data_IF_785203898322
#
_entry.id   IF_785203898322
#
_cell.length_a   1.000
_cell.length_b   1.000
_cell.length_c   1.000
_cell.angle_alpha   90.00
_cell.angle_beta   90.00
_cell.angle_gamma   90.00
#
_symmetry.space_group_name_H-M   'P 1'
#
loop_
_entity.id
_entity.type
_entity.pdbx_description
1 polymer ?
#
# COMPACT_ATOMS: atom_id res chain seq x y z
N UNK A 1 -21.91 -2.98 -18.98
CA UNK A 1 -23.23 -4.40 -19.09
C UNK A 1 -24.41 -3.44 -18.67
N UNK A 2 -24.19 -3.04 -17.43
CA UNK A 2 -25.64 -2.30 -16.86
C UNK A 2 -26.36 -0.97 -17.76
N UNK A 3 -25.61 -0.65 -18.53
CA UNK A 3 -26.29 0.61 -19.37
C UNK A 3 -27.03 0.01 -20.54
N UNK A 4 -26.07 -1.03 -21.17
CA UNK A 4 -26.72 -1.85 -22.28
C UNK A 4 -27.99 -2.87 -21.94
N UNK A 5 -28.07 -2.96 -20.43
CA UNK A 5 -29.16 -3.91 -20.26
C UNK A 5 -30.11 -2.82 -19.83
N UNK A 6 -30.23 -1.50 -19.41
CA UNK A 6 -30.65 -0.34 -19.37
C UNK A 6 -31.19 -0.01 -20.39
N UNK A 7 -30.70 -0.03 -21.11
CA UNK A 7 -31.25 0.40 -22.98
C UNK A 7 -32.21 -0.90 -23.30
N UNK A 8 -31.57 -2.05 -23.12
CA UNK A 8 -32.87 -2.82 -23.46
C UNK A 8 -33.74 -3.19 -22.61
N UNK A 9 -33.95 -3.23 -21.34
CA UNK A 9 -35.07 -2.65 -20.50
C UNK A 9 -35.81 -0.89 -21.07
N UNK A 10 -35.21 -0.19 -21.68
CA UNK A 10 -35.90 0.54 -22.29
C UNK A 10 -36.61 0.40 -23.08
N UNK A 11 -35.88 -0.50 -24.32
CA UNK A 11 -36.02 -1.04 -25.49
C UNK A 11 -37.16 -1.80 -25.49
N UNK A 12 -37.50 -2.35 -24.58
CA UNK A 12 -38.39 -3.46 -24.04
C UNK A 12 -39.99 -2.82 -23.76
N UNK A 13 -39.42 -2.24 -22.87
CA UNK A 13 -40.45 -1.15 -22.12
C UNK A 13 -40.94 -0.34 -23.57
N UNK A 14 -40.63 0.18 -24.17
CA UNK A 14 -40.83 1.22 -25.74
C UNK A 14 -41.65 0.47 -26.57
N UNK A 15 -41.13 -0.77 -26.65
CA UNK A 15 -41.76 -1.78 -27.66
C UNK A 15 -43.24 -2.32 -27.07
N UNK A 16 -42.95 -2.52 -25.96
CA UNK A 16 -44.36 -2.91 -25.13
C UNK A 16 -45.25 -2.19 -25.54
N UNK A 17 -45.42 -0.80 -24.97
CA UNK A 17 -45.66 0.27 -24.92
C UNK A 17 -46.75 0.84 -26.05
N UNK A 18 -45.48 0.90 -27.29
CA UNK A 18 -45.31 0.68 -28.72
C UNK A 18 -46.82 -0.34 -29.09
N UNK A 19 -46.61 -1.33 -28.96
CA UNK A 19 -47.11 -2.70 -29.52
C UNK A 19 -48.93 -2.50 -28.43
N UNK A 20 -48.89 -1.86 -27.67
CA UNK A 20 -50.20 -1.76 -26.75
C UNK A 20 -50.60 -1.22 -26.83
N UNK A 21 -49.84 0.24 -27.50
CA UNK A 21 -50.99 1.35 -28.35
C UNK A 21 -51.33 0.94 -29.54
N UNK A 22 -50.55 0.48 -31.00
CA UNK A 22 -50.87 -0.14 -32.28
C UNK A 22 -51.72 -1.63 -31.58
N UNK A 23 -51.78 -2.31 -30.85
CA UNK A 23 -52.75 -3.42 -30.74
C UNK A 23 -54.42 -2.93 -30.10
N UNK A 24 -54.11 -1.46 -29.60
CA UNK A 24 -55.27 -0.93 -28.85
C UNK A 24 -56.55 -0.24 -29.81
N UNK A 25 -55.55 0.29 -30.78
CA UNK A 25 -56.01 0.99 -32.16
C UNK A 25 -56.37 -0.09 -32.90
N UNK A 26 -55.63 -1.26 -33.25
CA UNK A 26 -56.17 -2.30 -34.06
C UNK A 26 -57.98 -2.84 -33.46
N UNK A 27 -57.69 -2.73 -32.10
CA UNK A 27 -58.93 -3.42 -31.66
C UNK A 27 -60.17 -2.62 -31.35
N UNK A 28 -59.73 -0.99 -31.48
CA UNK A 28 -60.78 0.03 -31.89
C UNK A 28 -61.27 0.43 -33.46
N UNK A 29 -60.83 -0.40 -34.47
CA UNK A 29 -61.14 -0.17 -35.60
C UNK A 29 -61.74 -1.62 -35.25
N UNK A 30 -61.97 -2.84 -35.26
CA UNK A 30 -62.45 -3.98 -35.70
C UNK A 30 -63.21 -4.42 -34.26
N UNK A 31 -63.75 -3.38 -33.99
CA UNK A 31 -64.89 -3.46 -32.26
C UNK A 31 -66.07 -4.45 -32.49
N UNK A 32 -66.27 -4.84 -33.50
CA UNK A 32 -67.11 -5.65 -34.13
C UNK A 32 -67.26 -7.21 -33.90
N UNK A 33 -65.80 -7.61 -33.77
CA UNK A 33 -65.21 -8.82 -34.08
C UNK A 33 -64.38 -9.61 -33.21
N UNK A 34 -63.84 -8.82 -32.68
CA UNK A 34 -62.98 -9.33 -31.71
C UNK A 34 -63.48 -9.42 -30.26
N UNK A 35 -63.34 -10.43 -29.63
CA UNK A 35 -63.62 -11.00 -27.91
C UNK A 35 -62.89 -10.49 -27.08
N UNK A 36 -63.57 -9.15 -26.65
CA UNK A 36 -62.09 -8.20 -25.71
C UNK A 36 -62.20 -9.07 -24.39
N UNK A 37 -62.79 -10.45 -24.22
CA UNK A 37 -61.79 -11.39 -22.91
C UNK A 37 -60.73 -12.24 -23.33
N UNK A 38 -60.82 -12.93 -24.63
CA UNK A 38 -60.18 -13.40 -25.13
C UNK A 38 -58.64 -12.93 -25.67
N UNK A 39 -58.86 -11.86 -25.77
CA UNK A 39 -57.73 -10.97 -25.92
C UNK A 39 -56.94 -10.28 -24.69
N UNK A 40 -57.99 -10.35 -23.43
CA UNK A 40 -57.30 -9.68 -21.91
C UNK A 40 -56.34 -11.16 -21.42
N UNK A 41 -56.83 -12.25 -21.87
CA UNK A 41 -56.47 -13.40 -21.16
C UNK A 41 -54.81 -13.30 -21.97
N UNK A 42 -54.66 -12.99 -23.32
CA UNK A 42 -53.70 -13.28 -24.07
C UNK A 42 -52.40 -12.03 -24.02
N UNK A 43 -52.74 -11.16 -23.58
CA UNK A 43 -52.17 -10.37 -23.39
C UNK A 43 -51.30 -9.95 -21.76
N UNK A 44 -52.15 -10.87 -20.66
CA UNK A 44 -51.77 -10.98 -19.37
C UNK A 44 -51.28 -12.43 -19.88
N UNK A 45 -51.12 -13.78 -20.50
CA UNK A 45 -50.72 -14.37 -20.61
C UNK A 45 -49.17 -13.88 -21.00
N UNK A 46 -49.07 -13.62 -21.56
CA UNK A 46 -47.71 -12.65 -22.54
C UNK A 46 -46.98 -12.05 -21.41
N UNK A 47 -47.70 -10.90 -20.57
CA UNK A 47 -46.72 -10.33 -19.27
C UNK A 47 -46.32 -11.51 -18.26
N UNK A 48 -46.99 -12.42 -18.47
CA UNK A 48 -47.02 -13.78 -17.29
C UNK A 48 -45.47 -14.50 -18.25
N UNK A 49 -45.85 -14.84 -19.28
CA UNK A 49 -44.57 -15.41 -19.90
C UNK A 49 -43.05 -14.38 -20.35
N UNK A 50 -43.28 -12.87 -19.90
CA UNK A 50 -42.23 -11.95 -20.29
C UNK A 50 -42.04 -12.05 -18.44
N UNK A 51 -42.92 -12.29 -17.48
CA UNK A 51 -42.12 -11.94 -16.14
C UNK A 51 -41.46 -13.57 -15.41
N UNK A 52 -41.90 -14.69 -16.32
CA UNK A 52 -41.24 -15.77 -16.72
C UNK A 52 -39.50 -15.83 -16.92
N UNK A 53 -40.17 -15.28 -18.18
CA UNK A 53 -39.08 -15.08 -18.88
C UNK A 53 -37.62 -14.46 -18.11
N UNK A 54 -38.09 -13.60 -17.37
CA UNK A 54 -36.95 -12.63 -16.73
C UNK A 54 -36.60 -13.08 -15.57
N UNK A 55 -37.29 -13.91 -14.70
CA UNK A 55 -37.33 -14.40 -13.57
C UNK A 55 -35.77 -15.79 -14.32
N UNK A 56 -35.93 -16.56 -15.18
CA UNK A 56 -35.31 -17.59 -15.85
C UNK A 56 -34.11 -16.78 -16.10
N UNK A 57 -33.95 -15.63 -16.84
CA UNK A 57 -32.84 -14.77 -17.17
C UNK A 57 -32.02 -14.17 -16.26
N UNK A 58 -32.86 -13.87 -15.07
CA UNK A 58 -31.93 -13.89 -13.97
C UNK A 58 -31.51 -14.83 -13.15
N UNK A 59 -32.16 -16.05 -13.17
CA UNK A 59 -31.55 -17.53 -12.79
C UNK A 59 -30.55 -18.55 -13.11
N UNK A 60 -31.04 -18.22 -14.51
CA UNK A 60 -29.74 -18.60 -15.70
C UNK A 60 -28.89 -17.90 -15.77
N UNK A 61 -28.38 -15.92 -15.93
CA UNK A 61 -27.31 -15.45 -15.17
C UNK A 61 -26.59 -15.55 -13.66
N UNK A 62 -27.81 -15.94 -12.90
CA UNK A 62 -27.00 -16.51 -11.56
C UNK A 62 -26.38 -17.97 -11.47
N UNK A 63 -26.80 -18.61 -11.99
CA UNK A 63 -26.51 -20.04 -12.02
C UNK A 63 -25.57 -20.48 -13.10
N UNK A 64 -25.08 -19.38 -14.40
CA UNK A 64 -24.39 -19.46 -15.24
C UNK A 64 -22.77 -18.44 -14.59
N UNK A 65 -23.03 -17.37 -13.67
CA UNK A 65 -22.71 -17.13 -12.88
C UNK A 65 -21.47 -17.64 -11.74
N UNK A 66 -22.71 -19.19 -10.92
CA UNK A 66 -22.66 -19.64 -10.48
C UNK A 66 -21.39 -20.81 -10.47
N UNK A 67 -22.18 -21.67 -12.11
CA UNK A 67 -21.04 -22.25 -12.71
C UNK A 67 -19.48 -21.92 -12.96
N UNK A 68 -19.71 -20.54 -13.51
CA UNK A 68 -18.16 -19.87 -13.86
C UNK A 68 -17.92 -19.47 -12.55
N UNK A 69 -18.44 -19.76 -11.40
CA UNK A 69 -17.80 -19.63 -9.97
C UNK A 69 -17.29 -20.90 -9.60
N UNK A 70 -18.19 -21.95 -9.43
CA UNK A 70 -17.50 -23.05 -9.29
C UNK A 70 -16.20 -23.61 -10.14
N UNK A 71 -15.77 -22.83 -10.74
CA UNK A 71 -14.56 -22.93 -11.63
C UNK A 71 -13.68 -21.89 -11.44
N UNK A 72 -13.66 -21.47 -10.08
CA UNK A 72 -12.89 -20.66 -9.77
C UNK A 72 -11.88 -21.29 -9.15
N UNK A 73 -11.43 -21.99 -9.85
CA UNK A 73 -9.70 -22.55 -9.28
C UNK A 73 -8.93 -21.20 -9.68
N UNK A 74 -8.98 -20.23 -9.34
CA UNK A 74 -7.44 -18.61 -9.68
C UNK A 74 -8.37 -17.18 -9.27
N UNK A 75 -9.35 -17.40 -7.91
CA UNK A 75 -9.76 -15.75 -7.76
C UNK A 75 -8.14 -15.85 -6.54
N UNK A 76 -7.46 -14.66 -7.51
CA UNK A 76 -6.36 -14.43 -7.06
C UNK A 76 -5.79 -13.70 -5.29
N UNK A 77 -7.17 -12.65 -5.34
CA UNK A 77 -7.19 -12.80 -3.58
C UNK A 77 -7.54 -13.54 -2.37
N UNK A 78 -7.38 -15.04 -3.10
CA UNK A 78 -7.99 -16.05 -2.28
C UNK A 78 -6.41 -16.92 -2.31
N UNK A 79 -5.37 -16.61 -3.26
CA UNK A 79 -4.40 -17.29 -2.85
C UNK A 79 -3.49 -17.28 -2.09
N UNK A 80 -3.15 -17.94 -1.15
CA UNK A 80 -2.23 -17.73 0.09
C UNK A 80 -1.03 -18.17 -0.83
N UNK A 81 -0.89 -18.72 -1.47
CA UNK A 81 0.48 -18.74 -2.22
C UNK A 81 1.09 -17.69 -3.32
N UNK A 82 0.02 -16.66 -3.09
CA UNK A 82 0.43 -15.28 -4.23
C UNK A 82 1.83 -14.74 -3.80
N UNK A 83 2.87 -14.76 -4.69
CA UNK A 83 4.19 -13.70 -4.47
C UNK A 83 4.33 -13.15 -5.75
N UNK A 84 4.42 -11.57 -4.87
CA UNK A 84 4.50 -10.72 -6.33
C UNK A 84 6.07 -10.81 -6.96
N UNK A 85 5.82 -10.66 -8.26
CA UNK A 85 6.87 -11.05 -9.23
C UNK A 85 8.00 -9.54 -9.58
N UNK A 86 8.98 -9.42 -8.15
CA UNK A 86 9.68 -8.59 -8.57
C UNK A 86 10.32 -8.07 -9.84
N UNK A 87 10.93 -9.30 -10.66
CA UNK A 87 11.51 -9.22 -11.72
C UNK A 87 10.79 -8.77 -13.02
N UNK A 88 9.71 -9.10 -12.92
CA UNK A 88 8.54 -8.53 -13.59
C UNK A 88 8.11 -6.88 -13.23
N UNK A 89 7.99 -6.82 -12.05
CA UNK A 89 7.45 -5.05 -12.10
C UNK A 89 9.28 -4.47 -12.20
N UNK A 90 10.17 -5.00 -11.69
CA UNK A 90 10.92 -3.84 -11.98
C UNK A 90 11.44 -3.74 -13.51
N UNK A 91 11.10 -4.66 -13.94
CA UNK A 91 10.96 -4.30 -15.95
C UNK A 91 10.68 -3.61 -16.78
N UNK A 92 8.82 -4.08 -16.08
CA UNK A 92 7.77 -3.44 -16.47
C UNK A 92 8.08 -1.81 -15.88
N UNK A 93 8.11 -1.21 -15.09
CA UNK A 93 8.67 0.14 -14.76
C UNK A 93 10.06 0.80 -14.80
N UNK A 94 10.93 0.03 -16.00
CA UNK A 94 11.96 0.81 -15.66
C UNK A 94 12.40 1.37 -16.38
N UNK A 95 12.23 2.74 -16.11
CA UNK A 95 12.32 4.01 -16.32
C UNK A 95 13.52 4.89 -15.42
N UNK A 96 14.18 5.99 -15.72
CA UNK A 96 15.63 6.91 -15.50
C UNK A 96 15.03 7.55 -15.20
N UNK A 97 13.51 8.57 -15.06
CA UNK A 97 12.99 9.29 -15.00
C UNK A 97 11.95 9.34 -13.67
N UNK A 98 11.88 10.23 -12.74
CA UNK A 98 10.94 9.95 -11.72
C UNK A 98 8.97 10.37 -12.37
N UNK A 99 9.32 11.29 -13.41
CA UNK A 99 8.07 11.84 -14.05
C UNK A 99 7.66 11.01 -14.85
N UNK A 100 8.47 10.02 -15.48
CA UNK A 100 8.01 8.85 -16.73
C UNK A 100 7.90 7.70 -15.91
N UNK A 101 8.40 7.11 -15.11
CA UNK A 101 8.04 6.27 -13.88
C UNK A 101 6.50 6.69 -13.16
N UNK A 102 6.29 8.15 -12.67
CA UNK A 102 5.06 8.52 -12.50
C UNK A 102 3.77 8.35 -13.67
N UNK A 103 4.42 9.03 -14.63
CA UNK A 103 3.56 9.00 -15.30
C UNK A 103 2.93 7.60 -16.22
N UNK A 104 3.77 6.59 -16.26
CA UNK A 104 3.71 5.23 -16.70
C UNK A 104 2.64 4.41 -15.42
N UNK A 105 3.26 4.47 -13.92
CA UNK A 105 2.33 3.88 -13.07
C UNK A 105 0.38 4.49 -13.14
N UNK A 106 0.40 5.80 -12.83
CA UNK A 106 -0.74 6.31 -12.97
C UNK A 106 -1.48 5.52 -14.60
N UNK A 107 -1.17 5.90 -15.70
CA UNK A 107 -1.68 5.11 -16.54
C UNK A 107 -2.07 4.08 -17.07
N UNK A 108 -0.94 3.38 -16.21
CA UNK A 108 -1.63 1.75 -16.49
C UNK A 108 -2.55 1.66 -15.54
N UNK A 109 -2.77 2.00 -13.83
CA UNK A 109 -3.90 1.87 -12.87
C UNK A 109 -4.98 2.79 -13.58
N UNK A 110 -4.98 3.89 -14.61
CA UNK A 110 -5.92 4.28 -14.76
C UNK A 110 -6.68 3.42 -16.03
N UNK A 111 -5.70 2.78 -17.10
CA UNK A 111 -5.94 2.00 -17.69
C UNK A 111 -6.72 0.53 -17.39
N UNK A 112 -6.20 -0.11 -16.03
CA UNK A 112 -6.61 -1.25 -15.57
C UNK A 112 -8.25 -1.03 -14.99
N UNK A 113 -8.60 0.03 -14.25
CA UNK A 113 -10.07 0.08 -13.06
C UNK A 113 -10.98 0.65 -14.46
N UNK A 114 -10.16 1.73 -15.30
CA UNK A 114 -11.66 2.35 -16.69
C UNK A 114 -11.82 1.08 -17.46
N UNK A 115 -10.80 0.31 -18.04
CA UNK A 115 -11.30 -0.33 -19.12
C UNK A 115 -11.04 -1.62 -18.87
N UNK A 116 -9.91 -2.20 -18.13
CA UNK A 116 -9.62 -3.65 -17.82
C UNK A 116 -10.92 -4.44 -17.19
N UNK A 117 -11.17 -3.83 -15.74
CA UNK A 117 -11.87 -4.53 -14.61
C UNK A 117 -13.46 -4.39 -15.06
N UNK A 118 -13.82 -5.42 -16.17
CA UNK A 118 -15.16 -5.40 -16.83
C UNK A 118 -16.03 -6.50 -16.12
N UNK A 119 -14.86 -7.59 -15.33
CA UNK A 119 -16.18 -8.56 -15.01
C UNK A 119 -15.52 -8.58 -13.19
N UNK A 120 -15.66 -9.16 -12.29
CA UNK A 120 -15.57 -9.25 -11.08
C UNK A 120 -14.00 -10.35 -11.11
N UNK A 121 -13.37 -10.51 -11.74
CA UNK A 121 -11.97 -11.41 -11.80
C UNK A 121 -11.22 -10.59 -12.19
N UNK A 122 -11.62 -9.48 -13.00
CA UNK A 122 -10.23 -8.81 -13.88
C UNK A 122 -10.19 -7.54 -13.01
N UNK A 123 -11.49 -7.24 -12.02
CA UNK A 123 -11.65 -6.30 -10.71
C UNK A 123 -10.61 -7.30 -9.64
N UNK A 124 -10.51 -8.15 -9.45
CA UNK A 124 -10.09 -8.88 -8.40
C UNK A 124 -7.89 -8.45 -8.49
N UNK A 125 -7.93 -9.06 -10.42
CA UNK A 125 -6.72 -8.52 -10.54
C UNK A 125 -6.25 -7.29 -10.66
N UNK A 126 -6.72 -6.73 -11.04
CA UNK A 126 -6.47 -5.36 -10.77
C UNK A 126 -6.24 -4.76 -9.79
N UNK A 127 -6.83 -4.83 -8.69
CA UNK A 127 -6.67 -4.86 -7.20
C UNK A 127 -5.22 -5.64 -6.72
N UNK A 128 -5.01 -6.87 -7.30
CA UNK A 128 -3.63 -7.22 -6.80
C UNK A 128 -2.54 -6.51 -7.11
N UNK A 129 -2.85 -5.75 -8.38
CA UNK A 129 -2.29 -5.03 -9.37
C UNK A 129 -1.46 -4.09 -8.77
N UNK A 130 -2.48 -3.07 -8.20
CA UNK A 130 -2.00 -1.86 -7.77
C UNK A 130 -1.87 -2.49 -5.92
N UNK A 131 -2.07 -3.53 -5.09
CA UNK A 131 -0.96 -3.37 -4.05
C UNK A 131 -0.11 -4.41 -4.19
N UNK A 132 0.22 -4.95 -5.44
CA UNK A 132 1.60 -5.36 -5.92
C UNK A 132 2.37 -4.22 -5.93
N UNK A 133 2.03 -2.85 -7.26
CA UNK A 133 3.04 -1.80 -7.28
C UNK A 133 2.99 -0.77 -5.57
N UNK A 134 2.69 -1.32 -4.75
CA UNK A 134 2.14 0.08 -3.70
C UNK A 134 3.63 0.66 -2.93
N UNK A 135 4.42 -0.50 -2.67
CA UNK A 135 5.90 -0.72 -2.48
C UNK A 135 6.51 0.51 -3.40
N UNK A 136 6.22 1.02 -4.77
CA UNK A 136 6.71 2.00 -5.51
C UNK A 136 6.26 3.00 -5.26
N UNK A 137 5.41 3.47 -4.20
CA UNK A 137 4.76 4.79 -4.19
C UNK A 137 5.51 5.85 -3.30
N UNK A 138 6.10 4.83 -1.79
CA UNK A 138 7.26 5.82 -1.62
C UNK A 138 8.05 6.36 -2.30
N UNK A 139 8.93 5.35 -3.40
CA UNK A 139 9.77 5.99 -4.41
C UNK A 139 9.47 7.56 -5.13
N UNK A 140 7.79 7.34 -5.36
CA UNK A 140 7.59 8.47 -5.82
C UNK A 140 7.36 9.29 -5.00
N UNK A 141 6.28 9.64 -4.14
CA UNK A 141 6.24 10.94 -3.33
C UNK A 141 7.83 11.58 -2.35
N UNK A 142 8.24 10.55 -2.16
CA UNK A 142 9.91 11.32 -1.13
C UNK A 142 11.12 11.58 -2.01
N UNK A 143 10.32 12.17 -3.30
CA UNK A 143 11.46 12.80 -4.46
C UNK A 143 11.42 14.14 -4.24
N UNK A 144 12.25 14.78 -4.23
CA UNK A 144 12.57 16.23 -3.66
C UNK A 144 11.53 17.16 -4.31
N UNK A 145 11.49 16.97 -5.94
CA UNK A 145 11.08 17.32 -7.01
C UNK A 145 9.44 16.95 -7.49
N UNK A 146 9.13 16.16 -6.56
CA UNK A 146 7.44 16.04 -6.82
C UNK A 146 6.33 16.94 -6.44
N UNK A 147 5.45 17.21 -7.36
CA UNK A 147 4.05 17.99 -7.10
C UNK A 147 3.38 17.35 -6.05
N UNK A 148 3.72 16.92 -4.89
CA UNK A 148 2.26 16.74 -4.48
C UNK A 148 0.86 16.74 -4.46
N UNK A 149 0.48 17.95 -5.06
CA UNK A 149 -1.08 18.36 -4.41
C UNK A 149 -1.28 17.37 -6.05
N UNK A 150 -0.64 17.48 -7.43
CA UNK A 150 -0.80 16.83 -8.23
C UNK A 150 -1.26 15.48 -8.38
N UNK A 151 0.23 14.62 -7.68
CA UNK A 151 0.03 13.40 -7.22
C UNK A 151 -1.07 13.16 -6.61
N UNK A 152 -1.51 13.87 -5.60
CA UNK A 152 -2.71 13.47 -4.46
C UNK A 152 -4.49 13.47 -5.59
N UNK A 153 -4.00 14.53 -6.38
CA UNK A 153 -5.20 14.73 -7.54
C UNK A 153 -5.47 12.89 -8.37
N UNK A 154 -4.32 12.89 -8.75
CA UNK A 154 -4.04 11.26 -9.63
C UNK A 154 -4.85 10.45 -9.28
N UNK A 155 -3.76 10.28 -7.60
CA UNK A 155 -4.62 9.36 -6.56
C UNK A 155 -5.80 9.34 -6.34
N UNK A 156 -6.70 10.32 -6.04
CA UNK A 156 -8.08 10.39 -5.42
C UNK A 156 -8.73 10.22 -6.62
N UNK A 157 -8.10 10.38 -8.38
CA UNK A 157 -9.13 10.05 -9.31
C UNK A 157 -9.12 8.25 -9.47
N UNK A 158 -7.69 7.68 -9.04
CA UNK A 158 -7.41 6.16 -9.32
C UNK A 158 -8.98 5.60 -8.24
N UNK A 159 -8.56 6.35 -7.10
CA UNK A 159 -9.22 5.95 -5.87
C UNK A 159 -11.15 5.95 -6.26
N UNK A 160 -11.47 6.99 -7.04
CA UNK A 160 -13.07 7.15 -7.59
C UNK A 160 -13.45 6.07 -8.38
N UNK A 161 -12.66 5.65 -9.33
CA UNK A 161 -12.42 4.80 -10.42
C UNK A 161 -12.53 3.56 -9.88
N UNK A 162 -11.73 3.14 -8.83
CA UNK A 162 -11.40 2.02 -8.20
C UNK A 162 -12.86 1.93 -7.71
N UNK A 163 -13.93 2.52 -6.36
CA UNK A 163 -14.55 2.59 -5.67
C UNK A 163 -15.86 2.40 -6.48
N UNK A 164 -15.97 2.84 -8.02
CA UNK A 164 -16.71 3.49 -8.38
C UNK A 164 -17.41 1.87 -9.23
N UNK A 165 -16.21 1.05 -9.52
CA UNK A 165 -16.01 -0.24 -10.16
C UNK A 165 -16.49 -1.33 -9.23
N UNK A 166 -16.01 -0.84 -7.84
CA UNK A 166 -15.84 -1.85 -6.69
C UNK A 166 -17.71 -2.24 -6.44
N UNK A 167 -18.41 -0.89 -6.36
CA UNK A 167 -19.77 -0.91 -6.40
C UNK A 167 -20.44 -1.15 -7.64
N UNK A 168 -19.77 -1.08 -9.13
CA UNK A 168 -20.82 -1.69 -10.04
C UNK A 168 -20.82 -2.90 -10.03
N UNK A 169 -19.49 -3.94 -9.48
CA UNK A 169 -19.26 -5.41 -9.46
C UNK A 169 -19.84 -6.09 -8.40
N UNK A 170 -19.48 -5.61 -7.12
CA UNK A 170 -20.28 -6.28 -5.35
C UNK A 170 -22.04 -6.29 -5.22
N UNK A 171 -22.55 -5.26 -6.26
CA UNK A 171 -23.93 -5.65 -6.61
C UNK A 171 -24.22 -7.31 -7.07
N UNK A 172 -23.46 -7.49 -8.00
CA UNK A 172 -23.60 -8.37 -8.90
C UNK A 172 -22.77 -10.05 -8.42
N UNK A 173 -22.07 -9.80 -7.86
CA UNK A 173 -20.68 -11.09 -7.62
C UNK A 173 -21.34 -11.18 -5.68
N UNK A 174 -21.75 -11.76 -5.61
CA UNK A 174 -21.92 -12.37 -3.54
C UNK A 174 -20.61 -13.10 -3.23
N UNK A 175 -19.90 -14.37 -3.82
CA UNK A 175 -19.39 -14.93 -3.41
C UNK A 175 -17.63 -14.33 -3.25
N UNK A 176 -17.42 -13.24 -3.58
CA UNK A 176 -15.67 -12.25 -3.60
C UNK A 176 -16.03 -10.88 -3.07
N UNK A 177 -17.35 -10.70 -2.48
CA UNK A 177 -17.84 -9.03 -2.57
C UNK A 177 -16.91 -8.75 -1.48
N UNK A 178 -17.06 -10.08 0.20
CA UNK A 178 -15.86 -9.38 1.07
C UNK A 178 -14.57 -8.98 0.92
N UNK A 179 -14.00 -9.90 -0.04
CA UNK A 179 -12.10 -9.64 -0.33
C UNK A 179 -12.11 -8.66 -0.85
N UNK A 180 -12.70 -8.37 -1.67
CA UNK A 180 -12.60 -6.67 -2.84
C UNK A 180 -12.98 -6.01 -1.94
N UNK A 181 -14.08 -5.70 -0.93
CA UNK A 181 -14.30 -4.69 -0.21
C UNK A 181 -12.93 -4.50 0.91
N UNK A 182 -12.47 -5.18 1.68
CA UNK A 182 -11.68 -5.42 2.45
C UNK A 182 -10.39 -4.96 2.13
N UNK A 183 -10.02 -5.37 0.19
CA UNK A 183 -8.81 -5.02 -0.28
C UNK A 183 -8.79 -3.49 -0.92
N UNK A 184 -10.32 -2.66 -1.32
CA UNK A 184 -10.14 -1.63 -1.73
C UNK A 184 -10.04 -0.85 -0.42
N UNK A 185 -10.67 -1.16 0.90
CA UNK A 185 -10.24 -0.98 2.02
C UNK A 185 -9.10 -0.50 2.80
N UNK A 186 -7.97 -1.68 2.10
CA UNK A 186 -6.56 -1.80 2.60
C UNK A 186 -5.64 -0.93 1.61
N UNK A 187 -5.97 -1.01 0.39
CA UNK A 187 -5.50 0.24 -0.66
C UNK A 187 -6.06 1.78 -0.10
N UNK A 188 -7.14 1.98 0.23
CA UNK A 188 -7.60 3.40 0.70
C UNK A 188 -6.59 3.79 1.86
N UNK A 189 -7.05 2.72 2.71
CA UNK A 189 -6.13 2.81 4.17
C UNK A 189 -4.19 3.54 3.90
N UNK A 190 -3.81 2.31 3.29
CA UNK A 190 -2.63 2.70 2.98
C UNK A 190 -2.20 3.90 2.13
N UNK A 191 -2.92 4.17 1.20
CA UNK A 191 -2.88 5.87 0.32
C UNK A 191 -3.07 6.84 1.27
N UNK A 192 -4.44 6.50 2.61
CA UNK A 192 -4.40 7.75 3.46
C UNK A 192 -3.31 7.64 4.82
N UNK A 193 -2.48 6.75 4.92
CA UNK A 193 -1.56 6.73 5.79
C UNK A 193 -0.04 7.66 4.72
N UNK A 194 -0.26 7.12 3.67
CA UNK A 194 1.22 7.94 2.75
C UNK A 194 0.80 9.48 2.92
N UNK A 195 -0.45 9.80 3.08
CA UNK A 195 -0.80 11.07 2.88
C UNK A 195 -0.50 11.82 3.58
N UNK A 196 -0.88 10.91 5.24
CA UNK A 196 -0.57 11.58 6.73
C UNK A 196 0.96 11.75 6.74
N UNK A 197 1.55 10.91 6.35
CA UNK A 197 3.33 11.12 6.36
C UNK A 197 3.89 12.41 5.74
N UNK A 198 3.39 12.26 4.36
CA UNK A 198 3.38 13.32 3.61
C UNK A 198 3.18 14.94 3.96
N UNK A 199 2.36 14.99 4.53
CA UNK A 199 1.68 16.36 5.45
C UNK A 199 2.44 16.10 6.71
N UNK A 200 3.08 15.37 7.71
CA UNK A 200 3.66 15.34 9.04
C UNK A 200 2.61 15.60 10.01
N UNK A 201 1.43 15.04 9.76
CA UNK A 201 0.08 14.43 10.40
C UNK A 201 0.43 13.43 11.36
N UNK A 202 0.45 13.53 12.85
CA UNK A 202 0.76 12.35 13.27
C UNK A 202 -0.69 11.69 13.95
N UNK A 203 -1.65 12.26 14.14
CA UNK A 203 -3.11 12.11 15.09
C UNK A 203 -4.14 11.76 13.98
N UNK A 204 -3.96 11.30 13.02
CA UNK A 204 -5.02 11.05 11.94
C UNK A 204 -5.95 9.62 12.29
N UNK A 205 -7.11 9.49 12.51
CA UNK A 205 -8.20 8.27 12.60
C UNK A 205 -7.91 7.72 10.55
N UNK A 206 -7.03 6.37 10.94
CA UNK A 206 -7.18 5.55 9.79
C UNK A 206 -8.17 4.75 9.48
N UNK A 207 -8.74 4.81 8.08
CA UNK A 207 -9.31 3.97 7.33
C UNK A 207 -8.39 2.33 7.26
N UNK A 208 -7.36 2.26 7.81
CA UNK A 208 -6.22 1.05 8.04
C UNK A 208 -7.19 -0.02 9.02
N UNK A 209 -7.61 1.47 10.11
CA UNK A 209 -7.65 0.35 11.56
C UNK A 209 -9.41 -0.23 11.16
N UNK A 210 -10.19 0.01 10.07
CA UNK A 210 -11.54 -0.55 9.78
C UNK A 210 -11.17 -1.91 8.78
N UNK A 211 -10.01 -2.43 8.33
CA UNK A 211 -9.79 -3.42 7.41
C UNK A 211 -9.74 -4.44 8.63
N UNK A 212 -10.55 -5.18 7.95
CA UNK A 212 -10.71 -6.52 8.59
C UNK A 212 -9.25 -7.61 8.17
N UNK A 213 -8.43 -7.27 8.78
CA UNK A 213 -7.46 -8.26 8.07
C UNK A 213 -7.19 -9.54 8.23
N UNK A 214 -7.78 -10.14 9.29
CA UNK A 214 -7.90 -11.66 9.54
C UNK A 214 -9.21 -12.32 8.21
N UNK A 215 -10.17 -11.36 7.66
CA UNK A 215 -10.54 -11.75 6.13
C UNK A 215 -9.45 -11.79 5.13
N UNK A 216 -8.79 -10.78 4.87
CA UNK A 216 -7.98 -11.18 3.55
C UNK A 216 -6.72 -12.84 3.50
N UNK A 217 -7.13 -13.22 2.37
CA UNK A 217 -6.85 -14.47 2.15
C UNK A 217 -5.19 -14.44 1.27
N UNK A 218 -5.28 -13.64 0.29
CA UNK A 218 -3.93 -13.44 -0.05
C UNK A 218 -2.81 -12.89 0.55
N UNK A 219 -1.49 -13.27 0.22
CA UNK A 219 -0.62 -13.69 1.20
C UNK A 219 0.03 -12.09 1.50
N UNK A 220 -0.17 -11.47 -0.28
CA UNK A 220 1.10 -9.96 -0.47
C UNK A 220 -0.25 -8.92 0.24
N UNK A 221 -1.91 -9.40 0.18
CA UNK A 221 -2.61 -7.83 0.55
C UNK A 221 -2.57 -8.38 2.70
N UNK A 222 -2.40 -9.28 2.89
CA UNK A 222 -1.88 -9.30 4.43
C UNK A 222 -0.71 -9.28 4.95
N UNK A 223 0.09 -9.06 4.17
CA UNK A 223 2.02 -8.77 3.95
C UNK A 223 2.00 -7.14 3.90
N UNK A 224 1.29 -6.22 3.23
CA UNK A 224 0.82 -5.00 3.12
C UNK A 224 -0.29 -4.43 4.66
N UNK A 225 -1.58 -5.10 4.81
CA UNK A 225 -1.71 -4.42 5.91
C UNK A 225 -1.53 -4.63 7.24
N UNK A 226 -0.36 -6.33 7.68
CA UNK A 226 0.25 -5.81 8.67
C UNK A 226 1.29 -4.68 8.63
N UNK A 227 2.60 -4.71 7.65
CA UNK A 227 3.16 -3.91 7.37
C UNK A 227 2.83 -2.33 8.03
N UNK A 228 1.85 -1.98 7.21
CA UNK A 228 0.89 -0.30 7.31
C UNK A 228 0.74 -0.15 8.84
N UNK A 229 -0.34 -1.19 9.17
CA UNK A 229 -0.56 -1.64 10.67
C UNK A 229 0.43 -0.95 11.86
N UNK A 230 1.64 -1.98 11.42
CA UNK A 230 2.58 -1.36 12.44
C UNK A 230 3.49 -0.22 12.04
N UNK A 231 3.51 0.08 11.12
CA UNK A 231 3.83 1.70 10.71
C UNK A 231 3.21 2.38 11.14
N UNK A 232 1.23 2.07 11.56
CA UNK A 232 0.45 3.46 11.74
C UNK A 232 0.68 3.41 13.61
N UNK A 233 0.73 2.16 14.22
CA UNK A 233 1.25 2.00 15.62
C UNK A 233 2.87 2.73 15.81
N UNK A 234 3.77 2.35 14.91
CA UNK A 234 5.40 3.11 15.25
C UNK A 234 5.28 4.79 15.23
N UNK A 235 3.92 4.99 14.46
CA UNK A 235 4.16 6.92 13.92
C UNK A 235 3.52 7.10 15.62
N UNK A 236 2.05 6.39 16.11
CA UNK A 236 1.41 6.89 17.01
C UNK A 236 2.65 7.15 18.26
N UNK A 237 2.91 5.89 18.40
CA UNK A 237 3.99 5.64 19.41
C UNK A 237 5.08 7.20 19.10
N UNK A 238 5.50 7.35 18.24
CA UNK A 238 6.80 8.92 17.50
C UNK A 238 6.02 9.87 18.41
N UNK A 239 4.92 10.27 17.94
CA UNK A 239 4.11 11.34 18.15
C UNK A 239 3.77 11.55 19.61
N UNK A 240 3.76 10.50 20.68
CA UNK A 240 3.43 10.69 22.00
C UNK A 240 5.16 11.04 22.14
N UNK A 241 6.19 10.35 21.48
CA UNK A 241 7.62 10.73 22.38
C UNK A 241 7.91 12.15 21.91
N UNK A 242 7.70 12.94 20.25
CA UNK A 242 7.85 14.04 20.33
C UNK A 242 6.94 14.96 20.85
N UNK A 243 6.04 14.61 21.45
CA UNK A 243 5.07 15.67 22.27
C UNK A 243 5.53 15.99 23.70
N UNK A 244 6.08 14.81 24.20
CA UNK A 244 6.57 14.51 25.49
C UNK A 244 7.96 15.23 25.57
N UNK A 245 8.26 15.08 24.85
CA UNK A 245 10.00 15.58 24.60
C UNK A 245 10.22 16.90 23.95
N UNK A 246 9.23 17.99 23.77
CA UNK A 246 9.27 18.97 22.52
C UNK A 246 10.40 19.05 21.66
N UNK A 247 9.70 17.39 20.60
CA UNK A 247 10.37 17.33 19.45
C UNK A 247 9.45 17.67 18.26
N UNK A 248 8.08 18.46 18.32
CA UNK A 248 7.43 18.37 17.63
C UNK A 248 8.05 18.64 15.91
N UNK A 249 7.65 18.39 15.07
CA UNK A 249 8.33 19.00 13.85
C UNK A 249 9.76 18.17 13.19
N UNK A 250 10.15 17.86 14.44
CA UNK A 250 11.89 17.45 14.24
C UNK A 250 12.26 16.22 13.08
N UNK A 251 13.26 15.57 13.45
CA UNK A 251 13.55 14.46 13.03
C UNK A 251 14.05 13.16 13.86
N UNK A 252 13.11 12.48 14.33
CA UNK A 252 13.64 11.74 15.71
C UNK A 252 15.28 10.82 15.54
N UNK A 253 15.40 10.74 13.96
CA UNK A 253 16.55 9.90 13.84
C UNK A 253 17.69 10.45 13.54
N UNK A 254 17.52 11.88 13.59
CA UNK A 254 18.98 12.77 13.68
C UNK A 254 19.93 12.39 14.52
N UNK A 255 21.14 12.57 14.80
CA UNK A 255 21.95 12.29 15.92
C UNK A 255 21.78 13.79 17.24
N UNK A 256 21.62 14.96 16.83
CA UNK A 256 21.10 15.97 18.42
C UNK A 256 19.49 15.22 18.72
N UNK A 257 18.56 14.75 18.18
CA UNK A 257 17.16 14.25 18.38
C UNK A 257 17.28 12.86 18.86
N UNK A 258 17.81 12.29 18.08
CA UNK A 258 18.49 10.57 19.30
C UNK A 258 19.47 10.60 20.56
N UNK A 259 20.18 12.03 20.69
CA UNK A 259 20.66 11.80 22.11
C UNK A 259 19.85 12.74 22.92
N UNK A 260 18.68 13.35 22.27
CA UNK A 260 17.76 14.10 23.38
C UNK A 260 16.57 13.41 23.90
N UNK A 261 16.58 12.21 22.73
CA UNK A 261 15.79 10.86 22.93
C UNK A 261 16.00 10.33 24.30
N UNK A 262 16.84 9.47 24.03
CA UNK A 262 18.13 8.66 24.95
C UNK A 262 18.11 9.54 26.60
N UNK A 263 18.58 10.77 26.10
CA UNK A 263 18.61 11.45 27.66
C UNK A 263 17.31 11.92 28.60
N UNK A 264 16.22 11.47 27.99
CA UNK A 264 14.94 12.09 28.31
C UNK A 264 13.69 11.65 28.41
N UNK A 265 13.90 10.35 28.01
CA UNK A 265 13.15 9.27 27.62
C UNK A 265 12.37 8.94 29.20
N UNK A 266 12.89 9.00 30.26
CA UNK A 266 12.32 8.60 31.28
C UNK A 266 11.30 9.91 31.98
N UNK A 267 11.09 10.82 31.62
CA UNK A 267 10.45 12.04 31.37
C UNK A 267 9.15 11.55 31.02
N UNK A 268 8.89 10.41 30.11
CA UNK A 268 7.93 9.94 29.48
C UNK A 268 7.54 9.25 30.60
N UNK A 269 6.19 9.48 31.33
CA UNK A 269 5.97 8.72 32.94
C UNK A 269 4.35 8.67 32.52
N UNK A 270 3.87 7.77 33.56
CA UNK A 270 2.38 7.32 33.42
C UNK A 270 1.85 7.07 31.96
N UNK A 271 0.56 7.56 31.98
CA UNK A 271 -0.64 6.82 30.96
C UNK A 271 0.21 7.08 29.65
N UNK A 272 1.25 8.23 29.13
CA UNK A 272 1.52 8.37 28.41
C UNK A 272 2.72 7.10 27.55
N UNK A 273 3.54 6.67 28.74
CA UNK A 273 4.31 5.70 28.90
C UNK A 273 4.06 4.31 28.77
N UNK A 274 3.09 4.32 29.37
CA UNK A 274 2.50 2.86 28.64
C UNK A 274 2.17 3.24 27.32
N UNK A 275 1.25 3.99 27.08
CA UNK A 275 0.71 4.31 25.47
C UNK A 275 1.83 3.96 24.71
N UNK A 276 2.68 4.30 24.86
CA UNK A 276 3.97 4.86 24.05
C UNK A 276 4.38 3.37 23.39
N UNK A 277 4.66 2.86 24.84
CA UNK A 277 5.11 1.54 25.18
C UNK A 277 4.56 0.57 24.21
N UNK A 278 3.14 0.50 24.79
CA UNK A 278 1.91 -0.50 24.10
C UNK A 278 2.04 -0.67 22.45
N UNK A 279 2.21 1.01 22.25
CA UNK A 279 1.80 1.09 20.43
C UNK A 279 3.19 1.18 19.75
N UNK A 280 4.62 0.83 20.38
CA UNK A 280 5.84 0.13 20.52
C UNK A 280 5.55 -1.20 19.73
N UNK A 281 4.79 -1.93 20.84
CA UNK A 281 4.65 -3.26 21.07
C UNK A 281 3.81 -3.92 19.53
N UNK A 282 3.11 -3.08 19.81
CA UNK A 282 2.12 -3.25 18.95
C UNK A 282 2.29 -3.29 17.50
N UNK A 283 3.49 -2.47 16.92
CA UNK A 283 3.74 -2.50 16.16
C UNK A 283 4.69 -3.35 15.41
N UNK A 284 5.82 -3.61 16.64
CA UNK A 284 6.90 -4.60 16.49
C UNK A 284 6.14 -6.44 16.03
N UNK A 285 4.74 -6.60 16.98
CA UNK A 285 3.83 -7.64 16.53
C UNK A 285 3.52 -7.70 14.81
N UNK A 286 3.09 -6.32 14.63
CA UNK A 286 2.56 -6.47 13.09
C UNK A 286 3.58 -6.59 11.96
N UNK A 287 4.71 -6.17 12.73
CA UNK A 287 5.83 -6.24 11.54
C UNK A 287 6.16 -8.05 11.36
N UNK A 288 6.44 -8.79 12.90
CA UNK A 288 6.50 -10.02 12.88
C UNK A 288 5.24 -10.46 12.24
N UNK A 289 4.05 -10.17 12.25
CA UNK A 289 2.91 -11.22 11.09
C UNK A 289 3.42 -10.51 9.99
N UNK A 290 3.04 -9.59 9.56
CA UNK A 290 4.25 -8.93 8.32
C UNK A 290 4.89 -9.96 7.43
N UNK A 291 5.86 -9.79 8.43
CA UNK A 291 7.15 -11.32 7.81
C UNK A 291 6.53 -13.01 8.17
N UNK A 292 5.73 -12.99 8.53
CA UNK A 292 4.73 -14.53 8.71
C UNK A 292 4.44 -14.75 7.03
N UNK A 293 3.53 -13.93 6.67
CA UNK A 293 2.36 -13.49 5.40
C UNK A 293 3.25 -12.93 4.53
N UNK A 294 4.91 -12.53 4.23
CA UNK A 294 5.61 -12.18 3.17
C UNK A 294 6.22 -13.34 2.82
N UNK A 295 6.60 -14.67 3.24
CA UNK A 295 7.38 -15.80 3.23
C UNK A 295 8.76 -15.33 2.58
N UNK A 296 8.82 -15.56 0.88
CA UNK A 296 10.06 -15.51 0.18
C UNK A 296 9.81 -14.07 -0.39
N UNK A 297 9.07 -13.28 -0.38
CA UNK A 297 8.92 -11.61 -1.06
C UNK A 297 10.27 -10.80 -1.00
N UNK A 298 11.00 -10.95 -1.33
CA UNK A 298 12.06 -10.08 -1.21
C UNK A 298 11.88 -8.70 -1.00
N UNK A 299 10.99 -8.23 -2.03
CA UNK A 299 10.83 -6.95 -2.00
C UNK A 299 10.44 -6.28 -0.76
N UNK A 300 9.22 -6.92 -0.10
CA UNK A 300 8.46 -6.36 1.06
C UNK A 300 9.85 -6.90 2.63
N UNK A 301 10.84 -7.84 2.69
CA UNK A 301 11.29 -8.51 3.83
C UNK A 301 12.08 -7.22 4.21
N UNK A 302 12.60 -6.15 3.16
CA UNK A 302 13.85 -5.24 2.89
C UNK A 302 12.38 -3.95 3.76
N UNK A 303 11.76 -3.87 3.58
CA UNK A 303 11.10 -2.81 4.06
C UNK A 303 10.42 -3.23 5.63
N UNK A 304 9.86 -4.49 5.41
CA UNK A 304 9.41 -4.54 7.28
C UNK A 304 10.25 -4.52 7.82
N UNK A 305 11.63 -5.13 7.78
CA UNK A 305 13.14 -4.91 8.63
C UNK A 305 13.43 -4.14 9.26
N UNK A 306 13.58 -3.10 8.18
CA UNK A 306 14.00 -2.06 8.23
C UNK A 306 12.74 -1.17 9.53
N UNK A 307 11.65 -1.38 9.25
CA UNK A 307 10.83 -0.69 10.32
C UNK A 307 10.43 -1.27 11.27
N UNK A 308 10.47 -2.66 11.75
CA UNK A 308 10.78 -2.93 12.59
C UNK A 308 12.21 -2.52 13.72
N UNK A 309 13.58 -2.63 12.57
CA UNK A 309 14.35 -2.15 13.65
C UNK A 309 14.61 -0.87 14.00
N UNK A 310 13.92 -0.18 13.59
CA UNK A 310 13.58 1.00 14.11
C UNK A 310 12.63 1.04 15.60
N UNK A 311 11.53 0.25 15.42
CA UNK A 311 10.59 0.37 16.10
C UNK A 311 11.25 -0.74 17.63
N UNK A 312 12.08 -1.23 17.31
CA UNK A 312 13.06 -2.15 18.22
C UNK A 312 13.96 -1.38 19.43
N UNK A 313 14.48 -0.63 17.96
CA UNK A 313 15.20 0.65 19.11
C UNK A 313 14.32 1.54 19.87
N UNK A 314 13.13 1.95 19.32
CA UNK A 314 12.60 2.86 20.12
C UNK A 314 12.16 2.39 21.88
N UNK A 315 11.71 1.11 21.20
CA UNK A 315 11.17 0.13 22.52
C UNK A 315 12.36 -0.23 23.47
N UNK A 316 13.44 -0.47 22.97
CA UNK A 316 14.57 -0.66 23.66
C UNK A 316 14.59 0.38 24.56
N UNK A 317 14.17 1.61 24.68
CA UNK A 317 14.26 3.05 25.33
C UNK A 317 13.48 2.71 26.48
N UNK A 318 12.31 2.23 26.56
CA UNK A 318 11.08 1.91 27.72
C UNK A 318 11.59 0.70 28.11
N UNK A 319 12.73 -0.14 28.22
CA UNK A 319 12.51 -1.23 28.86
C UNK A 319 13.73 -0.65 30.07
N UNK A 320 14.00 -1.08 31.40
CA UNK A 320 14.67 -0.74 32.18
C UNK A 320 15.78 -1.34 32.76
N UNK A 321 16.36 -2.19 31.87
CA UNK A 321 17.57 -2.79 31.56
C UNK A 321 18.59 -2.27 30.66
N UNK A 322 19.86 -2.31 30.58
CA UNK A 322 20.94 -1.84 29.99
C UNK A 322 20.71 -1.79 28.80
N UNK A 323 20.85 -0.62 28.14
CA UNK A 323 21.10 -0.87 26.67
C UNK A 323 20.53 -2.10 25.76
N UNK A 324 19.68 -2.74 25.24
CA UNK A 324 19.48 -3.88 24.62
C UNK A 324 20.18 -3.53 23.47
N UNK A 325 21.15 -4.16 22.75
CA UNK A 325 21.87 -3.81 21.45
C UNK A 325 20.99 -4.80 20.27
N UNK A 326 19.99 -5.70 20.41
CA UNK A 326 18.94 -6.09 20.31
C UNK A 326 18.74 -5.70 18.66
N UNK A 327 18.19 -4.52 18.65
CA UNK A 327 17.95 -3.52 18.01
C UNK A 327 19.00 -3.39 16.56
N UNK A 328 20.54 -3.44 16.65
CA UNK A 328 21.33 -3.64 16.27
C UNK A 328 21.46 -4.63 15.09
N UNK A 329 21.42 -5.86 15.59
CA UNK A 329 21.67 -7.17 14.92
C UNK A 329 20.00 -6.96 14.06
N UNK A 330 19.00 -6.30 14.65
CA UNK A 330 17.80 -6.41 13.40
C UNK A 330 17.72 -5.31 12.61
N UNK A 331 18.87 -3.95 13.11
CA UNK A 331 19.61 -3.84 11.90
C UNK A 331 20.40 -3.89 10.87
N UNK A 332 21.30 -4.29 10.99
CA UNK A 332 22.26 -4.98 10.25
C UNK A 332 21.61 -6.41 9.24
N UNK A 333 20.53 -7.11 9.57
CA UNK A 333 19.41 -7.67 9.06
C UNK A 333 18.33 -7.23 8.08
N UNK A 334 18.16 -5.95 8.27
CA UNK A 334 17.61 -4.81 7.27
C UNK A 334 18.76 -4.50 6.27
N UNK A 335 19.66 -3.85 7.11
CA UNK A 335 20.40 -3.80 5.82
C UNK A 335 20.75 -5.10 4.88
N UNK A 336 20.98 -6.09 5.39
CA UNK A 336 21.77 -6.99 4.35
C UNK A 336 20.30 -7.67 3.97
N UNK A 337 19.05 -7.60 4.18
CA UNK A 337 17.87 -7.60 3.45
C UNK A 337 17.67 -6.43 1.73
N UNK A 338 17.95 -5.41 2.50
CA UNK A 338 18.04 -4.41 1.31
C UNK A 338 19.05 -4.59 -0.10
N UNK A 339 20.44 -4.89 0.76
CA UNK A 339 21.30 -5.52 -0.30
C UNK A 339 21.01 -6.23 -1.19
N UNK A 340 20.64 -7.60 -0.72
CA UNK A 340 20.26 -8.36 -1.34
C UNK A 340 19.29 -8.15 -2.24
N UNK A 341 18.37 -7.17 -2.34
CA UNK A 341 17.08 -6.87 -2.59
C UNK A 341 18.00 -5.87 -3.96
N UNK A 342 18.54 -5.06 -3.72
CA UNK A 342 19.33 -4.63 -4.43
C UNK A 342 19.86 -5.28 -5.87
N UNK A 343 20.93 -6.21 -4.99
CA UNK A 343 21.85 -6.93 -5.77
C UNK A 343 20.59 -7.80 -6.88
N UNK A 344 19.45 -8.54 -6.54
CA UNK A 344 18.59 -9.16 -7.28
C UNK A 344 18.11 -7.92 -8.44
N UNK A 345 17.48 -6.98 -7.70
CA UNK A 345 17.03 -6.21 -9.20
C UNK A 345 18.76 -5.67 -10.08
N UNK A 346 19.56 -5.97 -9.74
CA UNK A 346 20.63 -5.40 -10.43
C UNK A 346 20.97 -6.84 -11.58
N UNK A 347 21.03 -7.89 -10.98
CA UNK A 347 21.23 -9.05 -11.74
C UNK A 347 19.42 -9.42 -12.61
N UNK A 348 18.40 -9.00 -12.37
CA UNK A 348 17.19 -9.10 -13.20
C UNK A 348 17.16 -8.04 -14.29
N UNK A 349 17.39 -7.09 -14.29
CA UNK A 349 17.82 -5.37 -15.32
C UNK A 349 18.98 -6.02 -15.98
N UNK A 350 20.00 -6.65 -15.88
CA UNK A 350 20.85 -6.69 -16.44
C UNK A 350 21.76 -5.52 -17.80
N UNK A 351 21.53 -4.48 -16.93
CA UNK A 351 21.24 -3.16 -17.62
C UNK A 351 22.97 -2.89 -17.65
N UNK A 352 23.54 -2.58 -18.49
CA UNK A 352 24.69 -2.25 -18.69
C UNK A 352 24.66 -0.25 -18.43
N UNK A 353 23.06 0.19 -18.62
CA UNK A 353 22.77 1.70 -18.77
C UNK A 353 23.00 1.84 -17.27
N UNK A 354 22.92 3.52 -16.97
CA UNK A 354 22.01 4.34 -15.66
C UNK A 354 21.22 3.61 -14.99
N UNK A 355 21.35 3.69 -13.65
CA UNK A 355 20.23 2.92 -13.00
C UNK A 355 18.70 3.88 -12.72
N UNK A 356 17.73 2.89 -12.96
CA UNK A 356 16.40 3.72 -13.50
C UNK A 356 15.82 4.39 -11.92
N UNK A 357 14.97 5.59 -12.05
CA UNK A 357 14.89 5.68 -10.97
C UNK A 357 14.45 5.01 -9.80
N UNK A 358 13.17 3.73 -10.16
CA UNK A 358 13.07 3.00 -8.70
C UNK A 358 14.61 2.04 -8.24
N UNK A 359 15.31 1.92 -8.86
CA UNK A 359 16.76 1.07 -8.64
C UNK A 359 17.73 2.43 -7.67
N UNK A 360 17.60 3.21 -8.22
CA UNK A 360 18.16 4.60 -7.22
C UNK A 360 17.63 4.56 -6.05
N UNK A 361 15.90 4.48 -6.10
CA UNK A 361 15.25 4.88 -4.78
C UNK A 361 15.36 3.40 -4.14
N UNK A 362 15.79 2.49 -4.50
CA UNK A 362 15.87 0.90 -3.56
C UNK A 362 17.56 1.54 -2.79
N UNK A 363 18.40 1.61 -3.72
CA UNK A 363 19.62 2.11 -3.55
C UNK A 363 19.78 2.79 -2.09
N UNK A 364 18.85 3.81 -2.46
CA UNK A 364 18.96 5.50 -0.99
C UNK A 364 18.90 4.67 0.04
N UNK A 365 17.37 3.69 -0.37
CA UNK A 365 16.83 2.98 1.27
C UNK A 365 18.00 1.97 1.83
N UNK A 366 18.78 1.60 0.87
CA UNK A 366 20.17 0.52 1.81
C UNK A 366 20.90 1.58 2.36
N UNK A 367 21.04 2.51 1.97
CA UNK A 367 22.17 3.67 2.27
C UNK A 367 21.54 4.44 3.57
N UNK A 368 20.37 4.71 3.58
CA UNK A 368 19.35 5.34 4.49
C UNK A 368 19.55 4.40 5.77
N UNK A 369 19.19 3.06 5.58
CA UNK A 369 19.32 2.27 6.78
C UNK A 369 20.96 2.19 7.49
N UNK A 370 22.19 2.04 6.87
CA UNK A 370 23.05 2.21 6.81
C UNK A 370 23.88 3.56 7.79
N UNK A 371 23.11 4.70 7.15
CA UNK A 371 23.32 5.83 8.06
C UNK A 371 22.63 6.24 8.94
N UNK A 372 21.38 5.96 9.26
CA UNK A 372 20.42 6.00 9.99
C UNK A 372 20.65 5.02 11.30
N UNK A 373 21.51 3.85 11.37
CA UNK A 373 22.76 3.02 12.06
C UNK A 373 23.43 3.62 12.45
N UNK A 374 24.26 4.56 11.86
CA UNK A 374 25.21 5.22 12.81
C UNK A 374 24.76 6.74 13.25
N UNK A 375 23.84 6.72 12.68
CA UNK A 375 23.34 7.94 13.83
C UNK A 375 22.79 7.30 15.26
N UNK A 376 22.38 6.09 15.54
CA UNK A 376 21.87 5.94 16.65
C UNK A 376 22.82 5.32 17.21
N UNK A 377 24.23 5.12 16.90
CA UNK A 377 25.22 4.06 17.23
C UNK A 377 26.52 5.76 17.98
N UNK A 378 25.93 6.76 17.21
CA UNK A 378 26.64 7.81 17.86
C UNK A 378 25.78 8.30 18.84
N UNK A 379 24.82 8.79 18.67
CA UNK A 379 23.45 8.74 19.65
C UNK A 379 23.81 7.86 21.01
N UNK A 380 24.34 6.72 20.93
CA UNK A 380 24.83 6.07 22.26
C UNK A 380 26.01 6.09 22.41
N UNK A 381 26.74 5.91 21.51
CA UNK A 381 28.23 6.67 21.93
C UNK A 381 28.37 7.46 22.79
N UNK A 382 27.95 9.23 22.31
CA UNK A 382 27.74 10.54 23.25
C UNK A 382 26.74 10.02 24.54
N UNK A 383 25.85 9.39 24.60
CA UNK A 383 25.26 9.78 26.06
C UNK A 383 25.63 8.31 26.75
N UNK A 384 26.51 7.40 26.38
CA UNK A 384 27.03 6.57 27.40
C UNK A 384 28.42 6.18 27.43
N UNK A 385 29.10 7.12 26.80
CA UNK A 385 30.56 7.58 26.92
C UNK A 385 31.21 5.88 26.19
N UNK A 386 30.54 5.14 25.08
CA UNK A 386 30.84 3.92 24.91
C UNK A 386 31.46 3.98 23.86
N UNK A 387 32.62 2.98 23.43
CA UNK A 387 33.57 2.85 22.47
C UNK A 387 32.96 2.07 21.10
N UNK A 388 31.60 1.71 21.03
CA UNK A 388 31.18 1.16 19.91
C UNK A 388 31.90 1.46 18.90
N UNK A 389 31.85 0.58 18.24
CA UNK A 389 32.39 0.56 16.45
C UNK A 389 31.58 1.34 15.68
N UNK A 390 31.99 2.32 15.29
CA UNK A 390 31.29 3.31 13.88
C UNK A 390 31.19 2.25 12.76
N UNK A 391 31.23 1.04 12.32
CA UNK A 391 31.17 0.51 10.56
C UNK A 391 30.29 0.77 10.24
N UNK A 392 30.71 1.39 8.60
CA UNK A 392 30.20 1.65 7.43
C UNK A 392 30.64 0.99 6.35
N UNK A 393 29.50 -0.19 5.58
CA UNK A 393 30.70 -1.09 4.45
C UNK A 393 31.46 -1.96 5.26
N UNK A 394 31.99 -2.12 6.20
CA UNK A 394 32.99 -2.77 6.81
C UNK A 394 34.00 -2.65 7.26
N UNK A 395 34.19 -1.19 7.17
CA UNK A 395 35.04 0.02 7.63
C UNK A 395 35.04 0.46 8.39
N UNK A 396 36.01 0.55 9.54
CA UNK A 396 35.12 1.73 10.57
C UNK A 396 35.97 2.95 10.58
N UNK A 397 34.93 3.96 10.54
CA UNK A 397 34.61 5.46 9.92
C UNK A 397 35.61 6.34 10.82
N UNK A 398 35.94 5.90 11.94
CA UNK A 398 36.74 7.00 12.63
C UNK A 398 38.38 6.74 12.71
N UNK A 399 38.39 5.98 11.27
CA UNK A 399 40.04 6.01 11.34
C UNK A 399 40.57 6.30 9.72
N UNK A 400 39.58 6.87 9.34
CA UNK A 400 39.96 7.10 7.85
C UNK A 400 38.99 8.17 7.38
N UNK A 401 40.10 9.18 6.84
CA UNK A 401 39.84 10.49 6.61
C UNK A 401 39.28 10.53 5.50
N UNK A 402 38.93 9.52 4.58
CA UNK A 402 38.36 9.76 3.20
C UNK A 402 36.99 9.37 3.15
N UNK A 403 36.26 8.70 3.73
CA UNK A 403 34.67 8.61 3.85
C UNK A 403 33.99 9.33 2.96
N UNK A 404 34.55 10.56 3.24
CA UNK A 404 33.68 11.52 2.07
C UNK A 404 33.87 11.52 0.46
N UNK A 405 34.35 10.52 0.01
CA UNK A 405 34.41 9.74 -1.07
C UNK A 405 33.42 8.45 -1.07
N UNK A 406 33.34 8.16 0.34
CA UNK A 406 32.19 6.73 0.19
C UNK A 406 30.81 7.16 0.13
N UNK A 407 30.65 8.12 1.07
CA UNK A 407 28.89 8.68 0.76
C UNK A 407 28.39 8.89 -0.12
N UNK A 408 27.25 8.59 -0.49
CA UNK A 408 27.03 8.67 -2.16
C UNK A 408 25.59 9.86 -2.15
N UNK A 409 25.91 11.25 -2.32
CA UNK A 409 24.89 12.03 -2.75
C UNK A 409 24.09 11.38 -3.70
N UNK A 410 22.91 11.74 -3.48
CA UNK A 410 21.93 11.74 -4.46
C UNK A 410 20.77 12.84 -4.12
N UNK A 411 21.21 13.83 -5.17
CA UNK A 411 19.94 15.49 -4.97
C UNK A 411 18.87 15.17 -4.73
N UNK A 412 18.47 13.74 -5.09
CA UNK A 412 16.80 13.57 -5.42
C UNK A 412 16.38 13.33 -3.74
N UNK A 413 16.98 12.90 -2.97
CA UNK A 413 16.69 12.27 -1.21
C UNK A 413 17.55 12.76 -0.85
N UNK A 414 17.05 14.49 0.18
CA UNK A 414 17.57 15.43 0.39
C UNK A 414 17.83 14.92 2.02
N UNK A 415 17.30 14.01 2.91
CA UNK A 415 17.49 13.36 3.83
C UNK A 415 18.64 12.48 4.21
N UNK A 416 19.39 11.86 3.19
CA UNK A 416 20.62 11.30 2.92
C UNK A 416 21.49 12.04 3.06
N UNK A 417 21.92 13.05 2.10
CA UNK A 417 22.78 14.03 2.15
C UNK A 417 23.09 14.68 3.70
N UNK A 418 21.57 15.20 4.46
CA UNK A 418 21.62 15.74 5.38
C UNK A 418 22.32 14.83 6.82
N UNK A 419 22.23 13.46 6.69
CA UNK A 419 22.78 12.80 8.04
C UNK A 419 23.97 12.60 7.55
N UNK A 420 24.23 12.22 6.38
CA UNK A 420 26.12 12.11 6.15
C UNK A 420 26.66 13.06 6.03
N UNK A 421 26.01 14.88 6.16
CA UNK A 421 26.75 15.89 6.53
C UNK A 421 27.29 15.77 8.03
N UNK A 422 25.55 15.23 9.09
CA UNK A 422 25.71 15.51 10.37
C UNK A 422 26.70 14.88 10.75
N UNK A 423 27.05 13.15 10.15
CA UNK A 423 28.41 11.97 10.51
C UNK A 423 29.54 12.87 10.13
N UNK A 424 29.81 13.29 8.99
CA UNK A 424 30.76 14.35 8.69
C UNK A 424 31.34 14.94 9.55
N UNK A 425 30.03 15.60 10.10
CA UNK A 425 30.54 16.64 10.97
C UNK A 425 30.98 16.51 12.26
N UNK A 426 30.42 15.45 12.86
CA UNK A 426 30.94 14.71 14.22
C UNK A 426 32.31 13.29 13.89
N UNK A 427 32.58 13.34 13.12
CA UNK A 427 33.67 12.12 12.84
C UNK A 427 35.13 13.52 12.45
N UNK A 428 35.00 15.18 12.10
CA UNK A 428 35.34 15.75 12.26
C UNK A 428 35.91 17.17 13.26
N UNK A 429 34.72 16.83 13.79
CA UNK A 429 34.62 17.43 15.51
C UNK A 429 35.70 16.77 16.38
N UNK A 430 35.42 15.14 16.57
CA UNK A 430 36.21 14.44 17.51
C UNK A 430 37.76 14.18 16.83
N UNK A 431 37.78 14.39 15.76
CA UNK A 431 39.60 13.89 15.28
C UNK A 431 40.09 15.25 15.37
N UNK A 432 39.69 16.73 15.72
CA UNK A 432 40.13 17.69 15.58
C UNK A 432 40.86 18.14 17.24
#
# INVERSE_FOLDING_TARGET
MIYKIRHLYIFFTILLTLTAIGFSFWIYQNADTVDPISFTISSISLMIALMGFFIALNTFTSIDSVNKITKMEGNILENEYYVTSLASLMKEYHYSSLTETEAKIFTHLEKKFKKESKTAIEFTESLIHFVDIIVFFPALFSAADIDKPKYEQKMEKILKLMNKRKDDLISINTGNRIQMSETVKLIEGVIAYQNLVSHNKFDGDSVLLEVRGTLLRNAVTKTVYYNYLGLLYNKKAMAIIRRELGLEGKDLLDIENLIQVQQNIDKITGNERELAHMFLNDSREAFRQALIHCKEDHMWIGFIKYNDARSCFFESLFKEKKLDLQWDECMKGAIAARSKLNILITEVLKSEREPSHLQRSFQFQEELARVVRLNILIAINENHKSDIPLTYKGVDITQHTSLKNKFHEDEQYPILAKYQNHIMEYITSNHR
#
